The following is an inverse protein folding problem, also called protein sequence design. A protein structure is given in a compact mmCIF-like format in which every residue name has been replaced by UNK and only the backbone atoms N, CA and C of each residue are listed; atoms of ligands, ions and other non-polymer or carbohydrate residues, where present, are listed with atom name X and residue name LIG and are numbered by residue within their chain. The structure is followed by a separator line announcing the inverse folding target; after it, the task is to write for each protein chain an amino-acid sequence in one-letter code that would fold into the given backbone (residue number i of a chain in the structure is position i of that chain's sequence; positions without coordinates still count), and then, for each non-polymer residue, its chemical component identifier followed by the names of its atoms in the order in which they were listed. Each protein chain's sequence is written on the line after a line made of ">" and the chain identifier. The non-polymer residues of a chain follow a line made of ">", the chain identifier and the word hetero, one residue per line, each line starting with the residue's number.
data_IF_763818454642
#
_entry.id   IF_763818454642
#
_cell.length_a   1.000
_cell.length_b   1.000
_cell.length_c   1.000
_cell.angle_alpha   90.00
_cell.angle_beta   90.00
_cell.angle_gamma   90.00
#
_symmetry.space_group_name_H-M   'P 1'
#
loop_
_entity.id
_entity.type
_entity.pdbx_description
1 polymer ?
#
# COMPACT_ATOMS: atom_id res chain seq x y z
N UNK A 1 29.76 -36.42 6.49
CA UNK A 1 28.09 -36.37 5.85
C UNK A 1 28.25 -34.97 5.78
N UNK A 2 28.39 -34.52 4.28
CA UNK A 2 28.49 -33.17 4.17
C UNK A 2 26.65 -33.00 3.62
N UNK A 3 26.33 -32.75 4.54
CA UNK A 3 24.93 -31.61 4.58
C UNK A 3 24.98 -30.73 3.09
N UNK A 4 24.01 -31.18 2.53
CA UNK A 4 23.85 -30.75 1.45
C UNK A 4 23.29 -28.79 1.80
N UNK A 5 23.23 -27.76 1.70
CA UNK A 5 23.06 -26.42 2.09
C UNK A 5 21.55 -26.48 1.49
N UNK A 6 20.46 -26.58 3.04
CA UNK A 6 19.27 -26.33 2.90
C UNK A 6 18.79 -25.19 1.66
N UNK A 7 18.60 -25.53 0.66
CA UNK A 7 17.47 -24.29 -0.21
C UNK A 7 16.50 -23.40 0.99
N UNK A 8 16.79 -22.22 0.66
CA UNK A 8 15.82 -21.42 1.26
C UNK A 8 14.39 -21.64 0.70
N UNK A 9 13.86 -22.29 1.33
CA UNK A 9 12.56 -22.73 1.21
C UNK A 9 11.73 -21.46 1.05
N UNK A 10 11.32 -20.68 -0.35
CA UNK A 10 10.47 -19.39 -0.09
C UNK A 10 9.01 -19.27 0.39
N UNK A 11 8.71 -19.54 1.17
CA UNK A 11 6.92 -19.57 1.69
C UNK A 11 6.18 -18.47 0.86
N UNK A 12 5.17 -19.83 0.33
CA UNK A 12 4.39 -19.41 -0.58
C UNK A 12 3.48 -18.61 -0.23
N UNK A 13 3.57 -16.96 -0.15
CA UNK A 13 3.14 -16.10 0.25
C UNK A 13 3.14 -14.54 0.41
N UNK A 14 4.39 -14.31 -0.01
CA UNK A 14 4.80 -13.04 0.12
C UNK A 14 4.45 -12.11 -1.09
N UNK A 15 3.77 -11.73 -1.31
CA UNK A 15 2.55 -11.27 -2.32
C UNK A 15 3.09 -10.00 -2.71
N UNK A 16 4.50 -9.28 -3.01
CA UNK A 16 5.28 -7.98 -3.65
C UNK A 16 3.96 -7.23 -3.77
N UNK A 17 3.52 -6.10 -2.86
CA UNK A 17 2.90 -4.95 -3.54
C UNK A 17 2.63 -4.64 -4.47
N UNK A 18 4.16 -4.39 -5.21
CA UNK A 18 4.42 -3.42 -6.67
C UNK A 18 3.74 -4.30 -7.78
N UNK A 19 3.35 -6.04 -7.33
CA UNK A 19 2.74 -6.91 -8.34
C UNK A 19 0.68 -7.05 -8.17
N UNK A 20 0.37 -5.73 -7.66
CA UNK A 20 -1.01 -5.58 -7.89
C UNK A 20 -1.15 -4.10 -8.73
N UNK A 21 -1.68 -5.08 -9.94
CA UNK A 21 -1.80 -3.90 -10.61
C UNK A 21 -2.97 -2.84 -10.78
N UNK A 22 -4.21 -3.60 -9.32
CA UNK A 22 -4.92 -2.42 -9.23
C UNK A 22 -4.77 -1.47 -8.45
N UNK A 23 -3.52 -1.43 -7.70
CA UNK A 23 -3.11 -0.55 -7.02
C UNK A 23 -2.73 0.69 -7.73
N UNK A 24 -2.20 0.35 -8.78
CA UNK A 24 -1.61 1.23 -9.79
C UNK A 24 -2.58 1.88 -10.81
N UNK A 25 -4.09 1.23 -10.74
CA UNK A 25 -5.39 1.59 -11.11
C UNK A 25 -5.65 3.17 -10.07
N UNK A 26 -6.12 2.12 -9.05
CA UNK A 26 -6.14 3.01 -8.10
C UNK A 26 -5.61 4.64 -7.79
N UNK A 27 -4.09 4.39 -7.70
CA UNK A 27 -3.13 5.11 -8.04
C UNK A 27 -3.48 6.53 -9.10
N UNK A 28 -3.68 6.15 -9.96
CA UNK A 28 -3.66 6.38 -11.50
C UNK A 28 -5.30 7.65 -11.63
N UNK A 29 -6.14 6.31 -11.00
CA UNK A 29 -7.49 7.41 -10.75
C UNK A 29 -7.45 8.66 -9.58
N UNK A 30 -6.61 8.12 -8.72
CA UNK A 30 -6.51 9.71 -7.59
C UNK A 30 -5.83 10.66 -8.51
N UNK A 31 -4.90 10.13 -8.78
CA UNK A 31 -3.95 11.85 -9.34
C UNK A 31 -4.87 12.40 -10.50
N UNK A 32 -5.49 11.45 -11.61
CA UNK A 32 -6.09 12.46 -12.44
C UNK A 32 -7.44 12.89 -11.99
N UNK A 33 -8.15 12.60 -11.17
CA UNK A 33 -9.27 12.94 -9.76
C UNK A 33 -8.74 14.75 -9.63
N UNK A 34 -7.27 14.42 -9.50
CA UNK A 34 -6.75 15.57 -8.68
C UNK A 34 -6.34 17.03 -9.58
N UNK A 35 -5.90 16.28 -11.06
CA UNK A 35 -5.87 17.16 -12.14
C UNK A 35 -7.01 17.80 -12.98
N UNK A 36 -7.04 19.37 -13.15
CA UNK A 36 -7.81 20.03 -13.84
C UNK A 36 -7.71 19.65 -15.48
N UNK A 37 -6.77 18.88 -15.67
CA UNK A 37 -6.44 19.57 -16.93
C UNK A 37 -7.55 18.91 -18.11
N UNK A 38 -8.22 17.81 -17.46
CA UNK A 38 -10.10 16.86 -18.14
C UNK A 38 -10.95 17.62 -17.73
N UNK A 39 -10.84 18.46 -16.97
CA UNK A 39 -12.49 18.71 -16.42
C UNK A 39 -13.17 19.66 -17.68
N UNK A 40 -14.29 19.20 -17.88
CA UNK A 40 -15.74 20.10 -18.56
C UNK A 40 -15.66 21.75 -18.07
N UNK A 41 -16.16 21.99 -18.87
CA UNK A 41 -15.81 23.76 -18.75
C UNK A 41 -16.89 23.85 -17.65
N UNK A 42 -18.03 23.03 -17.47
CA UNK A 42 -19.14 23.40 -16.57
C UNK A 42 -18.43 22.98 -15.32
N UNK A 43 -17.53 22.42 -14.66
CA UNK A 43 -16.52 22.07 -13.52
C UNK A 43 -15.75 22.78 -13.04
N UNK A 44 -14.98 23.71 -14.10
CA UNK A 44 -14.10 25.30 -14.04
C UNK A 44 -14.45 25.95 -13.34
N UNK A 45 -15.75 26.80 -14.19
CA UNK A 45 -16.66 28.08 -13.95
C UNK A 45 -17.43 27.96 -12.39
N UNK A 46 -17.63 26.83 -11.77
CA UNK A 46 -18.60 27.11 -10.45
C UNK A 46 -17.56 27.61 -8.78
N UNK A 47 -17.58 28.43 -9.08
CA UNK A 47 -17.04 29.19 -7.70
C UNK A 47 -17.85 28.82 -6.45
N UNK A 48 -17.21 27.96 -5.30
CA UNK A 48 -18.01 27.36 -4.24
C UNK A 48 -17.29 28.50 -2.85
N UNK A 49 -17.93 29.53 -2.46
CA UNK A 49 -17.49 30.05 -1.58
C UNK A 49 -16.59 30.92 -1.74
N UNK A 50 -16.23 31.25 -2.77
CA UNK A 50 -15.18 32.05 -3.54
C UNK A 50 -13.91 31.29 -3.97
N UNK A 51 -13.73 30.09 -4.08
CA UNK A 51 -12.76 29.28 -4.43
C UNK A 51 -13.52 28.34 -5.84
N UNK A 52 -12.81 27.60 -6.64
CA UNK A 52 -13.09 27.07 -7.90
C UNK A 52 -13.22 25.72 -7.38
N UNK A 53 -14.52 25.27 -7.81
CA UNK A 53 -14.78 23.69 -7.15
C UNK A 53 -13.80 22.35 -7.25
N UNK A 54 -13.07 22.67 -8.62
CA UNK A 54 -11.80 21.89 -8.70
C UNK A 54 -10.72 21.81 -7.74
N UNK A 55 -10.70 23.11 -6.86
CA UNK A 55 -9.53 23.22 -5.59
C UNK A 55 -10.03 22.18 -4.89
N UNK A 56 -11.03 22.07 -4.62
CA UNK A 56 -11.68 21.15 -2.93
C UNK A 56 -11.57 19.73 -3.77
N UNK A 57 -11.59 19.41 -5.01
CA UNK A 57 -11.40 18.42 -5.43
C UNK A 57 -9.85 17.84 -5.65
N UNK A 58 -9.29 18.46 -6.02
CA UNK A 58 -8.08 18.56 -5.43
C UNK A 58 -7.06 18.46 -4.67
N UNK A 59 -7.80 19.09 -3.12
CA UNK A 59 -7.46 18.82 -1.69
C UNK A 59 -8.14 17.46 -1.62
N UNK A 60 -9.47 17.36 -1.51
CA UNK A 60 -9.80 15.77 -1.31
C UNK A 60 -8.68 14.52 -1.95
N UNK A 61 -8.55 14.48 -3.10
CA UNK A 61 -7.68 13.81 -3.73
C UNK A 61 -6.18 13.76 -3.47
N UNK A 62 -5.76 14.88 -2.58
CA UNK A 62 -4.90 14.73 -2.54
C UNK A 62 -4.50 13.97 -0.56
N UNK A 63 -5.62 14.38 0.05
CA UNK A 63 -6.17 13.19 0.84
C UNK A 63 -6.13 12.33 1.04
N UNK A 64 -6.68 11.78 -0.05
CA UNK A 64 -7.13 10.37 -0.86
C UNK A 64 -5.51 9.78 -0.95
N UNK A 65 -4.85 10.53 -1.82
CA UNK A 65 -3.91 9.93 -2.11
C UNK A 65 -2.86 9.80 -0.68
N UNK A 66 -2.75 10.71 0.10
CA UNK A 66 -1.84 10.35 1.30
C UNK A 66 -2.32 9.16 1.96
N UNK A 67 -3.41 8.75 2.04
CA UNK A 67 -4.52 8.20 3.02
C UNK A 67 -4.20 6.71 2.67
N UNK A 68 -4.27 6.81 0.97
CA UNK A 68 -3.82 5.14 0.60
C UNK A 68 -2.78 5.19 0.50
N UNK A 69 -1.89 5.66 0.08
CA UNK A 69 -0.20 5.39 0.30
C UNK A 69 0.12 4.79 1.82
N UNK A 70 -0.86 5.81 2.90
CA UNK A 70 -0.34 5.17 4.06
C UNK A 70 -0.89 3.87 4.91
N UNK A 71 -1.93 3.72 3.90
CA UNK A 71 -2.81 2.63 4.04
C UNK A 71 -2.15 1.16 3.50
N UNK A 72 -1.19 1.10 1.98
CA UNK A 72 -0.69 0.37 1.50
C UNK A 72 0.26 0.39 2.57
N UNK A 73 1.66 0.64 2.75
CA UNK A 73 2.35 1.54 3.51
C UNK A 73 2.17 0.24 5.02
N UNK A 74 0.53 0.46 5.54
CA UNK A 74 0.88 -0.70 6.85
C UNK A 74 0.13 -2.23 6.82
N UNK A 75 -0.68 -2.17 5.73
CA UNK A 75 -1.53 -3.33 5.52
C UNK A 75 -0.66 -3.99 4.39
N UNK A 76 0.32 -3.68 3.15
CA UNK A 76 0.60 -4.36 2.31
C UNK A 76 1.84 -4.65 2.69
N UNK A 77 3.20 -2.75 3.07
CA UNK A 77 4.12 -3.51 3.31
C UNK A 77 4.59 -4.10 4.49
N UNK A 78 3.65 -4.06 5.49
CA UNK A 78 4.31 -5.13 6.83
C UNK A 78 3.97 -6.77 6.28
N UNK A 79 5.67 -7.28 5.17
CA UNK A 79 6.15 -7.98 5.21
C UNK A 79 6.70 -8.18 6.38
N UNK A 80 6.58 -9.09 7.22
CA UNK A 80 7.00 -9.10 8.10
C UNK A 80 8.50 -10.17 7.67
N UNK A 81 9.68 -9.73 7.91
CA UNK A 81 10.57 -10.47 6.96
C UNK A 81 10.89 -12.16 7.52
N UNK A 82 11.20 -13.02 6.46
CA UNK A 82 11.01 -14.38 7.14
C UNK A 82 12.33 -14.72 8.27
N UNK A 83 13.32 -13.52 9.01
CA UNK A 83 13.58 -13.69 9.81
C UNK A 83 13.15 -13.67 11.09
N UNK A 84 12.01 -12.22 10.79
CA UNK A 84 11.16 -11.83 12.14
C UNK A 84 10.36 -12.65 12.23
N UNK A 85 9.84 -13.70 11.28
CA UNK A 85 8.90 -14.68 11.56
C UNK A 85 9.45 -16.14 12.11
N UNK A 86 10.49 -16.23 11.49
CA UNK A 86 11.46 -17.57 12.17
C UNK A 86 11.90 -17.37 13.58
N UNK A 87 12.43 -16.28 14.11
CA UNK A 87 12.63 -15.81 15.20
C UNK A 87 11.54 -15.78 16.28
N UNK A 88 10.54 -15.27 15.91
CA UNK A 88 9.14 -15.57 16.79
C UNK A 88 8.48 -17.19 17.09
N UNK A 89 8.38 -17.90 15.86
CA UNK A 89 8.21 -19.14 15.55
C UNK A 89 9.13 -19.99 16.99
N UNK A 90 10.95 -20.01 16.39
CA UNK A 90 11.33 -20.25 17.64
C UNK A 90 10.95 -19.75 19.02
N UNK A 91 10.87 -18.66 19.53
CA UNK A 91 10.51 -18.30 20.86
C UNK A 91 9.34 -18.28 21.41
N UNK A 92 8.37 -19.02 20.44
CA UNK A 92 7.66 -19.86 20.59
C UNK A 92 7.63 -21.03 21.15
N UNK A 93 8.16 -21.88 20.07
CA UNK A 93 8.47 -23.40 20.43
C UNK A 93 9.57 -23.62 21.95
N UNK A 94 10.38 -22.77 22.09
CA UNK A 94 11.43 -22.56 23.10
C UNK A 94 10.08 -22.90 24.39
N UNK A 95 9.05 -21.55 24.13
CA UNK A 95 7.71 -21.58 25.67
C UNK A 95 7.26 -22.41 25.84
N UNK A 96 7.07 -23.24 24.19
CA UNK A 96 6.11 -24.72 25.01
C UNK A 96 6.54 -25.43 25.34
N UNK A 97 8.24 -25.60 25.32
CA UNK A 97 9.04 -26.59 25.64
C UNK A 97 9.10 -26.58 27.23
N UNK A 98 9.02 -25.26 27.59
CA UNK A 98 9.38 -25.20 29.62
C UNK A 98 7.90 -25.37 30.27
N UNK A 99 6.73 -26.13 29.53
CA UNK A 99 5.69 -26.62 30.58
C UNK A 99 5.45 -27.98 30.58
#
# INVERSE_FOLDING_TARGET
>A
MDHPPSEPTTPPGEREPIRSPWLFAVLLVIVLAGTPVWYPTGLIEPLVFGVPFWFAISVASTLAFAGFVSWICMRRWNIAEPAETAAAAEAAAERGDDR
#
